data_IF_617619045752
#
_entry.id   IF_617619045752
#
_cell.length_a   1.000
_cell.length_b   1.000
_cell.length_c   1.000
_cell.angle_alpha   90.00
_cell.angle_beta   90.00
_cell.angle_gamma   90.00
#
_symmetry.space_group_name_H-M   'P 1'
#
loop_
_entity.id
_entity.type
_entity.pdbx_description
1 polymer ?
#
# COMPACT_ATOMS: atom_id res chain seq x y z
N UNK A 1 -18.30 -42.29 -18.86
CA UNK A 1 -19.61 -42.99 -17.44
C UNK A 1 -18.92 -44.43 -16.94
N UNK A 2 -18.82 -44.38 -15.75
CA UNK A 2 -18.69 -46.24 -15.69
C UNK A 2 -19.88 -46.90 -15.95
N UNK A 3 -19.31 -47.77 -16.50
CA UNK A 3 -20.04 -49.14 -16.71
C UNK A 3 -20.42 -50.27 -15.67
N UNK A 4 -21.68 -49.92 -14.95
CA UNK A 4 -22.19 -50.78 -13.91
C UNK A 4 -22.37 -52.43 -14.16
N UNK A 5 -22.12 -53.26 -14.36
CA UNK A 5 -22.63 -54.84 -14.81
C UNK A 5 -23.44 -55.24 -14.07
N UNK A 6 -23.62 -55.12 -12.55
CA UNK A 6 -24.31 -55.79 -11.61
C UNK A 6 -25.31 -55.28 -10.73
N UNK A 7 -26.16 -55.51 -10.16
CA UNK A 7 -27.52 -54.97 -9.28
C UNK A 7 -26.75 -54.31 -8.37
N UNK A 8 -26.73 -53.81 -7.73
CA UNK A 8 -25.83 -53.16 -6.08
C UNK A 8 -26.25 -51.75 -6.09
N UNK A 9 -25.29 -51.30 -4.82
CA UNK A 9 -25.08 -49.89 -4.50
C UNK A 9 -23.74 -49.89 -4.62
N UNK A 10 -23.44 -48.49 -5.49
CA UNK A 10 -22.05 -47.81 -5.92
C UNK A 10 -21.96 -46.72 -5.35
N UNK A 11 -20.89 -46.48 -4.29
CA UNK A 11 -20.47 -45.46 -3.79
C UNK A 11 -19.08 -44.91 -4.25
N UNK A 12 -19.04 -44.04 -5.53
CA UNK A 12 -18.17 -43.33 -6.47
C UNK A 12 -17.17 -41.93 -5.28
N UNK A 13 -16.16 -42.18 -4.89
CA UNK A 13 -15.48 -40.50 -4.53
C UNK A 13 -16.03 -40.00 -6.09
N UNK A 14 -16.13 -38.55 -5.94
CA UNK A 14 -16.15 -37.80 -6.88
C UNK A 14 -15.01 -36.97 -6.01
N UNK A 15 -14.25 -36.39 -6.43
CA UNK A 15 -13.15 -35.01 -6.33
C UNK A 15 -13.90 -33.66 -5.50
N UNK A 16 -14.10 -33.61 -4.13
CA UNK A 16 -14.94 -32.53 -4.06
C UNK A 16 -14.37 -31.19 -4.69
N UNK A 17 -14.64 -30.90 -6.26
CA UNK A 17 -14.23 -29.98 -7.21
C UNK A 17 -14.09 -28.13 -6.48
N UNK A 18 -14.09 -28.44 -5.06
CA UNK A 18 -13.93 -27.53 -4.62
C UNK A 18 -12.43 -26.97 -4.85
N UNK A 19 -11.76 -25.45 -5.36
CA UNK A 19 -10.48 -25.24 -5.12
C UNK A 19 -10.14 -23.77 -3.94
N UNK A 20 -9.54 -24.42 -3.28
CA UNK A 20 -9.74 -23.22 -2.47
C UNK A 20 -8.91 -22.19 -2.73
N UNK A 21 -9.38 -20.46 -2.42
CA UNK A 21 -8.76 -19.39 -2.31
C UNK A 21 -7.68 -19.01 -2.02
N UNK A 22 -6.05 -18.99 -1.91
CA UNK A 22 -5.53 -18.69 -0.60
C UNK A 22 -5.31 -17.37 -0.41
N UNK A 23 -4.70 -17.15 0.81
CA UNK A 23 -4.84 -14.89 0.52
C UNK A 23 -3.16 -15.02 -0.01
N UNK A 24 -3.38 -13.68 -0.29
CA UNK A 24 -2.03 -13.32 -0.95
C UNK A 24 -1.20 -12.29 0.01
N UNK A 25 0.27 -12.10 -0.38
CA UNK A 25 0.93 -11.24 0.52
C UNK A 25 0.82 -9.71 0.57
N UNK A 26 0.57 -9.15 1.28
CA UNK A 26 0.26 -7.91 1.29
C UNK A 26 1.57 -6.64 1.91
N UNK A 27 2.63 -7.48 2.18
CA UNK A 27 3.96 -6.65 3.07
C UNK A 27 5.04 -6.83 2.20
N UNK A 28 5.32 -6.87 0.95
CA UNK A 28 6.23 -7.21 0.10
C UNK A 28 6.55 -5.67 -0.22
N UNK A 29 7.47 -4.88 0.36
CA UNK A 29 7.95 -3.90 -0.38
C UNK A 29 8.65 -3.64 -1.93
N UNK A 30 8.89 -2.88 -2.92
CA UNK A 30 10.03 -2.35 -3.78
C UNK A 30 10.31 -0.74 -3.53
N UNK A 31 11.36 -1.18 -3.37
CA UNK A 31 12.10 0.77 -3.60
C UNK A 31 13.25 0.63 -4.77
N UNK A 32 12.94 2.08 -5.03
CA UNK A 32 13.84 2.34 -5.66
C UNK A 32 14.56 3.82 -6.09
N UNK A 33 15.82 3.77 -5.69
CA UNK A 33 16.87 4.79 -5.85
C UNK A 33 17.98 4.71 -5.85
N UNK A 34 19.00 5.15 -5.41
CA UNK A 34 20.40 5.49 -5.40
C UNK A 34 20.67 4.40 -4.34
N UNK A 35 21.92 3.34 -4.33
CA UNK A 35 22.39 2.68 -3.65
C UNK A 35 23.50 3.36 -3.07
N UNK A 36 23.83 2.65 -1.98
CA UNK A 36 25.40 3.52 -1.52
C UNK A 36 26.73 3.03 -2.71
N UNK A 37 26.56 2.03 -3.26
CA UNK A 37 27.62 1.74 -4.34
C UNK A 37 26.48 1.71 -5.49
N UNK A 38 26.83 2.82 -6.02
CA UNK A 38 26.22 3.57 -7.35
C UNK A 38 26.17 3.01 -8.30
N UNK A 39 27.29 1.55 -8.40
CA UNK A 39 27.71 0.55 -9.58
C UNK A 39 27.13 -0.57 -9.54
N UNK A 40 26.79 -0.98 -8.15
CA UNK A 40 26.20 -2.08 -7.86
C UNK A 40 24.37 -2.36 -8.37
N UNK A 41 24.36 -3.25 -9.49
CA UNK A 41 23.09 -4.11 -10.02
C UNK A 41 22.00 -2.77 -10.83
N UNK A 42 22.60 -2.33 -11.36
CA UNK A 42 22.05 -0.87 -11.89
C UNK A 42 20.76 -1.06 -12.67
N UNK A 43 19.74 -1.03 -12.64
CA UNK A 43 18.61 -1.46 -13.31
C UNK A 43 18.27 -2.95 -12.86
N UNK A 44 18.48 -3.38 -11.93
CA UNK A 44 17.86 -5.08 -11.62
C UNK A 44 17.25 -4.69 -10.36
N UNK A 45 16.24 -5.56 -10.20
CA UNK A 45 15.17 -5.91 -9.40
C UNK A 45 15.83 -6.63 -8.58
N UNK A 46 16.60 -6.91 -7.64
CA UNK A 46 16.87 -7.76 -6.95
C UNK A 46 15.71 -7.92 -5.49
N UNK A 47 15.41 -9.43 -5.11
CA UNK A 47 14.97 -9.29 -3.63
C UNK A 47 15.95 -9.18 -2.30
N UNK A 48 15.66 -8.53 -1.11
CA UNK A 48 16.69 -8.46 -0.53
C UNK A 48 15.75 -8.92 1.23
N UNK A 49 15.86 -9.91 1.46
CA UNK A 49 15.33 -10.18 3.39
C UNK A 49 15.82 -10.27 4.65
N UNK A 50 17.03 -9.68 4.32
CA UNK A 50 17.92 -9.11 5.83
C UNK A 50 18.67 -7.44 5.01
N UNK A 51 19.20 -7.35 6.07
CA UNK A 51 20.17 -6.07 6.63
C UNK A 51 21.37 -6.55 5.81
N UNK A 52 21.81 -7.54 6.56
CA UNK A 52 23.25 -8.07 5.91
C UNK A 52 23.21 -8.61 4.48
N UNK A 53 22.21 -9.07 4.07
CA UNK A 53 22.09 -9.29 2.46
C UNK A 53 22.01 -8.06 1.45
N UNK A 54 21.46 -7.04 2.08
CA UNK A 54 21.46 -5.44 1.85
C UNK A 54 23.13 -5.00 1.67
N UNK A 55 23.61 -4.84 2.52
CA UNK A 55 25.14 -4.62 2.05
C UNK A 55 25.89 -4.62 1.43
N UNK A 56 26.00 -6.49 1.39
CA UNK A 56 26.49 -7.23 0.75
C UNK A 56 26.17 -7.13 -0.56
N UNK A 57 24.88 -6.72 -1.40
CA UNK A 57 24.76 -6.54 -2.50
C UNK A 57 24.94 -5.12 -3.06
N UNK A 58 24.76 -4.07 -2.20
CA UNK A 58 24.82 -2.59 -2.68
C UNK A 58 25.59 -1.58 -2.03
N UNK A 59 26.35 -2.35 -1.00
CA UNK A 59 27.26 -1.65 -0.14
C UNK A 59 28.63 -2.35 0.30
N UNK A 60 28.90 -3.22 -0.73
CA UNK A 60 30.38 -3.54 -1.18
C UNK A 60 31.66 -3.13 -1.84
N UNK A 61 31.99 -2.13 -1.46
CA UNK A 61 32.86 -1.00 -2.11
C UNK A 61 33.77 -0.32 -1.43
N UNK A 62 34.86 0.45 -1.47
CA UNK A 62 35.56 1.38 -1.07
C UNK A 62 35.00 2.68 -0.44
N UNK A 63 33.88 3.53 -1.50
CA UNK A 63 33.28 4.79 -1.24
C UNK A 63 32.05 4.27 -0.98
N UNK A 64 31.48 3.61 0.38
CA UNK A 64 30.11 3.87 1.10
C UNK A 64 29.42 5.47 1.54
N UNK A 65 28.42 5.67 1.05
CA UNK A 65 27.70 6.78 1.22
C UNK A 65 26.39 6.40 1.30
N UNK A 66 26.34 6.44 2.56
CA UNK A 66 24.65 6.59 3.15
C UNK A 66 23.67 7.19 2.26
N UNK A 67 22.62 6.14 1.74
CA UNK A 67 21.82 6.75 1.03
C UNK A 67 19.86 6.79 1.30
N UNK A 68 19.50 7.50 0.52
CA UNK A 68 17.74 7.69 1.44
C UNK A 68 17.64 6.21 1.15
N UNK A 69 18.00 5.50 0.09
CA UNK A 69 17.38 4.50 -0.37
C UNK A 69 18.07 2.88 0.76
N UNK A 70 19.37 3.22 1.47
CA UNK A 70 19.87 2.21 2.25
C UNK A 70 18.99 2.34 3.86
N UNK A 71 18.76 3.71 4.08
CA UNK A 71 17.98 4.27 5.08
C UNK A 71 16.38 3.92 5.23
N UNK A 72 15.63 3.81 3.70
CA UNK A 72 14.47 3.54 3.55
C UNK A 72 14.43 1.67 3.75
N UNK A 73 15.62 0.86 3.13
CA UNK A 73 15.68 -0.59 3.58
C UNK A 73 15.72 -1.09 4.82
N UNK A 74 16.99 -0.26 5.55
CA UNK A 74 17.10 -0.68 6.85
C UNK A 74 15.76 -0.19 7.51
N UNK A 75 14.94 0.85 7.70
CA UNK A 75 13.91 1.17 8.52
C UNK A 75 12.96 0.46 8.24
N UNK A 76 12.49 -0.40 6.79
CA UNK A 76 11.32 -1.05 6.60
C UNK A 76 11.76 -2.60 7.41
N UNK A 77 13.07 -2.72 7.42
CA UNK A 77 13.34 -4.09 8.25
C UNK A 77 13.04 -3.88 9.62
N UNK A 78 13.15 -2.74 9.85
CA UNK A 78 13.98 -2.79 11.63
C UNK A 78 12.07 -2.46 12.45
N UNK A 79 11.03 -2.06 11.07
CA UNK A 79 10.06 -1.69 11.39
C UNK A 79 8.96 -2.54 11.28
N UNK A 80 9.46 -3.79 10.62
CA UNK A 80 8.96 -5.08 10.78
C UNK A 80 8.42 -5.79 9.75
N UNK A 81 9.15 -5.00 8.24
CA UNK A 81 9.14 -5.40 6.74
C UNK A 81 10.12 -7.09 6.70
N UNK A 82 10.00 -7.91 6.03
CA UNK A 82 10.59 -9.04 5.82
C UNK A 82 11.35 -9.05 4.65
N UNK A 83 10.49 -8.53 3.41
CA UNK A 83 11.08 -8.74 2.11
C UNK A 83 11.18 -7.64 1.36
N UNK A 84 11.61 -7.11 0.75
CA UNK A 84 11.79 -5.74 -0.04
C UNK A 84 12.27 -6.18 -1.56
N UNK A 85 11.78 -5.60 -2.44
CA UNK A 85 12.58 -5.54 -3.35
C UNK A 85 13.46 -4.18 -4.07
N UNK A 86 14.43 -4.23 -4.43
CA UNK A 86 15.49 -3.02 -4.00
C UNK A 86 15.87 -3.04 -5.69
N UNK A 87 15.86 -1.92 -6.10
CA UNK A 87 16.40 -1.54 -8.03
C UNK A 87 17.35 0.08 -7.53
N UNK A 88 18.46 -0.38 -7.71
CA UNK A 88 19.59 1.01 -7.77
C UNK A 88 19.92 1.35 -8.99
N UNK A 89 19.07 2.22 -9.48
CA UNK A 89 19.15 3.29 -10.64
C UNK A 89 20.29 3.96 -11.47
N UNK A 90 21.47 3.93 -9.97
CA UNK A 90 22.93 4.23 -10.12
C UNK A 90 22.66 5.98 -10.27
N UNK A 91 24.05 6.65 -10.32
CA UNK A 91 24.63 8.22 -9.94
C UNK A 91 23.83 8.98 -11.14
N UNK A 92 22.87 9.66 -10.68
CA UNK A 92 21.81 10.75 -11.61
C UNK A 92 20.52 9.92 -11.94
N UNK A 93 20.46 8.72 -11.37
CA UNK A 93 19.61 7.70 -12.38
C UNK A 93 18.27 8.18 -11.56
N UNK A 94 17.55 8.52 -12.91
CA UNK A 94 16.10 8.50 -13.18
C UNK A 94 15.16 7.27 -12.82
N UNK A 95 14.37 7.55 -12.15
CA UNK A 95 12.97 6.28 -11.79
C UNK A 95 12.49 5.23 -12.77
N UNK A 96 12.81 6.19 -14.77
CA UNK A 96 12.22 6.16 -15.50
C UNK A 96 13.39 5.11 -16.63
N UNK A 97 13.43 3.90 -16.96
CA UNK A 97 14.34 4.15 -17.54
C UNK A 97 14.34 5.03 -19.40
N UNK A 98 15.37 5.24 -19.78
CA UNK A 98 15.61 5.68 -21.35
C UNK A 98 15.67 4.71 -22.54
N UNK A 99 14.82 5.56 -23.44
CA UNK A 99 15.36 4.73 -24.73
C UNK A 99 15.17 3.08 -25.45
N UNK A 100 14.21 2.77 -24.80
CA UNK A 100 13.93 0.95 -25.10
C UNK A 100 14.34 -0.10 -24.06
N UNK A 101 15.06 -0.09 -23.17
CA UNK A 101 15.54 -1.38 -22.40
C UNK A 101 14.37 -0.52 -21.11
N UNK A 102 14.03 -1.74 -20.33
CA UNK A 102 13.37 -1.41 -19.06
C UNK A 102 14.66 -0.92 -18.06
N UNK A 103 14.56 0.23 -17.09
CA UNK A 103 15.21 0.75 -16.33
C UNK A 103 14.19 1.33 -15.16
N UNK A 104 14.63 1.52 -14.09
CA UNK A 104 13.88 2.09 -12.66
C UNK A 104 12.77 0.93 -11.97
N UNK A 105 11.44 1.71 -12.24
CA UNK A 105 10.11 1.19 -11.79
C UNK A 105 9.87 0.08 -13.06
N UNK A 106 10.10 0.14 -14.10
CA UNK A 106 9.78 -0.42 -15.30
C UNK A 106 10.14 -2.18 -15.15
N UNK A 107 11.32 -2.45 -14.45
CA UNK A 107 11.57 -3.78 -14.27
C UNK A 107 11.07 -4.37 -12.73
N UNK A 108 10.47 -3.61 -12.21
CA UNK A 108 9.33 -4.13 -11.20
C UNK A 108 8.56 -4.39 -11.82
N UNK A 109 7.85 -4.16 -12.96
CA UNK A 109 6.24 -4.73 -13.46
C UNK A 109 6.20 -6.25 -13.66
N UNK A 110 7.68 -6.94 -13.59
CA UNK A 110 7.28 -8.26 -13.98
C UNK A 110 7.07 -8.99 -12.32
N UNK A 111 6.86 -8.44 -11.54
CA UNK A 111 7.00 -9.09 -10.18
C UNK A 111 5.88 -8.85 -9.54
N UNK A 112 4.71 -9.72 -9.29
CA UNK A 112 3.44 -9.55 -9.46
C UNK A 112 3.27 -9.48 -7.44
N UNK A 113 4.27 -10.07 -6.91
CA UNK A 113 4.24 -9.99 -5.30
C UNK A 113 4.59 -8.55 -4.88
N UNK A 114 4.76 -7.96 -5.54
CA UNK A 114 5.07 -6.41 -4.56
C UNK A 114 3.85 -5.67 -4.45
N UNK A 115 3.43 -5.07 -3.71
CA UNK A 115 1.99 -4.47 -2.89
C UNK A 115 2.74 -3.45 -1.97
N UNK A 116 3.68 -2.86 -1.62
CA UNK A 116 4.38 -1.35 -1.19
C UNK A 116 4.85 -0.85 -2.36
N UNK A 117 4.98 0.45 -3.33
CA UNK A 117 5.87 0.83 -4.06
C UNK A 117 6.60 2.46 -3.20
N UNK A 118 7.85 2.36 -3.16
CA UNK A 118 8.12 3.99 -2.93
C UNK A 118 9.84 4.09 -3.23
N UNK A 119 10.11 5.57 -3.73
CA UNK A 119 11.07 5.76 -3.92
C UNK A 119 11.77 6.64 -3.41
N UNK A 120 12.41 6.36 -2.27
CA UNK A 120 13.01 6.90 -0.84
C UNK A 120 14.22 8.27 -1.36
N UNK A 121 13.79 9.15 -1.17
CA UNK A 121 14.76 10.19 -1.56
C UNK A 121 14.01 11.77 -3.02
N UNK A 122 13.33 10.46 -3.67
CA UNK A 122 12.34 11.64 -4.93
C UNK A 122 11.37 12.01 -4.15
N UNK A 123 11.33 12.94 -4.12
CA UNK A 123 9.91 14.10 -3.88
C UNK A 123 9.63 15.14 -4.83
N UNK A 124 9.62 15.08 -6.22
CA UNK A 124 9.72 15.98 -7.10
C UNK A 124 8.49 15.07 -7.62
N UNK A 125 7.51 16.49 -8.50
CA UNK A 125 6.22 16.18 -8.66
C UNK A 125 6.64 14.42 -10.35
N UNK A 126 7.27 14.65 -10.95
CA UNK A 126 7.77 13.44 -12.22
C UNK A 126 7.85 12.19 -11.47
N UNK A 127 8.56 11.86 -10.19
CA UNK A 127 8.68 10.85 -9.18
C UNK A 127 7.35 10.54 -9.14
N UNK A 128 6.64 11.49 -8.52
CA UNK A 128 5.15 10.93 -7.57
C UNK A 128 4.65 10.83 -8.68
N UNK A 129 4.46 11.33 -10.02
CA UNK A 129 3.41 10.82 -11.18
C UNK A 129 4.05 9.62 -11.30
N UNK A 130 5.30 9.43 -11.40
CA UNK A 130 6.00 7.63 -12.18
C UNK A 130 5.28 6.40 -10.99
N UNK A 131 5.37 6.57 -9.73
CA UNK A 131 5.06 5.89 -9.33
C UNK A 131 3.84 5.88 -9.25
N UNK A 132 2.60 6.89 -8.77
CA UNK A 132 1.54 6.87 -9.20
C UNK A 132 0.69 5.54 -9.93
N UNK A 133 1.51 6.44 -11.12
CA UNK A 133 0.51 5.59 -12.50
C UNK A 133 1.05 4.24 -12.78
N UNK A 134 2.31 3.99 -12.14
CA UNK A 134 2.32 2.18 -12.12
C UNK A 134 1.82 1.52 -10.73
N UNK A 135 1.42 2.38 -10.05
CA UNK A 135 0.07 1.95 -8.71
C UNK A 135 -1.17 1.74 -8.94
N UNK A 136 -1.60 2.70 -10.16
CA UNK A 136 -2.81 2.48 -10.69
C UNK A 136 -3.14 1.62 -11.65
N UNK A 137 -1.63 1.52 -12.85
CA UNK A 137 -1.51 0.68 -14.27
C UNK A 137 -1.77 -0.83 -13.41
N UNK A 138 -0.79 -1.18 -12.97
CA UNK A 138 -0.53 -2.63 -12.05
C UNK A 138 -1.49 -2.86 -11.32
N UNK A 139 -2.10 -2.05 -10.46
CA UNK A 139 -3.37 -2.04 -9.27
C UNK A 139 -2.76 -3.14 -8.38
N UNK A 140 -1.41 -3.89 -8.00
CA UNK A 140 -1.07 -4.81 -7.26
C UNK A 140 -0.79 -4.24 -5.82
N UNK A 141 0.09 -3.26 -6.19
CA UNK A 141 0.45 -2.32 -4.96
C UNK A 141 -0.21 -0.56 -4.75
N UNK A 142 0.31 0.17 -3.55
CA UNK A 142 -0.04 1.23 -2.94
C UNK A 142 1.44 1.94 -3.14
N UNK A 143 1.62 2.99 -3.91
CA UNK A 143 2.58 4.06 -3.76
C UNK A 143 2.64 4.84 -2.17
N UNK A 144 4.15 5.00 -1.41
CA UNK A 144 4.21 6.29 -0.58
C UNK A 144 5.12 6.79 -1.51
N UNK A 145 4.46 8.37 -1.27
CA UNK A 145 5.37 9.33 -1.28
C UNK A 145 5.36 10.15 -0.48
N UNK A 146 6.77 10.84 -0.31
CA UNK A 146 7.15 11.89 0.64
C UNK A 146 7.66 13.49 0.22
N UNK A 147 7.25 14.22 0.98
CA UNK A 147 7.63 15.56 0.65
C UNK A 147 8.95 16.19 0.42
N UNK A 148 9.58 17.07 0.05
CA UNK A 148 10.36 17.35 0.54
C UNK A 148 10.93 17.44 1.85
N UNK A 149 12.64 17.23 2.10
CA UNK A 149 12.86 17.71 3.44
C UNK A 149 12.39 19.03 4.18
N UNK A 150 12.74 19.86 3.75
CA UNK A 150 12.07 21.48 4.14
C UNK A 150 11.34 21.92 3.45
N UNK A 151 9.87 21.84 4.13
CA UNK A 151 8.67 22.64 3.80
C UNK A 151 8.64 24.02 4.50
N UNK A 152 8.73 24.74 3.56
CA UNK A 152 8.30 26.16 4.52
C UNK A 152 7.59 26.19 4.65
N UNK A 153 6.05 25.96 4.23
CA UNK A 153 4.50 26.72 4.77
C UNK A 153 4.03 24.97 4.30
N UNK A 154 3.10 24.42 5.25
CA UNK A 154 2.26 23.47 5.12
C UNK A 154 1.58 23.26 4.47
N UNK A 155 0.79 24.68 4.60
CA UNK A 155 0.09 24.84 2.96
C UNK A 155 0.43 24.56 1.96
N UNK A 156 1.89 23.95 1.34
CA UNK A 156 1.84 23.64 -0.13
C UNK A 156 1.77 22.18 0.12
N UNK A 157 1.72 21.56 0.94
CA UNK A 157 1.45 20.56 0.88
C UNK A 157 -0.20 19.80 1.41
N UNK A 158 -0.93 21.43 0.81
CA UNK A 158 -2.16 20.89 0.51
C UNK A 158 -3.00 21.00 -1.18
N UNK A 159 -1.87 21.76 -1.66
CA UNK A 159 -1.62 22.17 -3.22
C UNK A 159 -1.27 21.32 -3.87
N UNK A 160 -1.53 20.72 -4.98
CA UNK A 160 -1.11 19.48 -6.24
C UNK A 160 -0.51 20.45 -6.93
N UNK A 161 1.05 19.33 -6.46
CA UNK A 161 1.83 19.97 -7.39
C UNK A 161 1.83 19.85 -9.50
N UNK A 162 1.96 20.49 -9.88
CA UNK A 162 2.38 20.78 -11.26
C UNK A 162 3.96 20.05 -11.39
N UNK A 163 3.68 19.48 -12.33
CA UNK A 163 5.48 19.36 -13.18
C UNK A 163 5.61 20.65 -13.85
N UNK A 164 6.69 21.39 -13.25
CA UNK A 164 7.26 22.52 -14.22
C UNK A 164 7.46 22.03 -15.77
N UNK A 165 7.16 23.20 -16.30
CA UNK A 165 7.24 22.70 -18.30
C UNK A 165 8.97 22.71 -18.26
N UNK A 166 9.42 21.39 -18.14
CA UNK A 166 10.52 20.99 -18.40
C UNK A 166 11.87 21.15 -17.86
N UNK A 167 12.02 20.95 -16.99
CA UNK A 167 13.26 20.55 -16.21
C UNK A 167 13.24 19.92 -14.94
N UNK A 168 13.46 18.52 -15.04
CA UNK A 168 14.32 17.43 -13.89
C UNK A 168 15.17 18.12 -12.92
N UNK A 169 14.24 18.57 -12.08
CA UNK A 169 14.89 19.14 -10.90
C UNK A 169 15.35 18.12 -9.58
N UNK A 170 16.30 16.90 -9.39
CA UNK A 170 16.14 16.32 -8.59
C UNK A 170 17.67 15.74 -8.78
N UNK A 171 18.81 16.34 -8.33
CA UNK A 171 19.92 15.48 -7.87
C UNK A 171 19.65 15.32 -6.91
N UNK A 172 20.03 13.49 -6.38
CA UNK A 172 20.17 12.89 -5.15
C UNK A 172 21.15 13.86 -4.35
N UNK A 173 20.93 14.99 -2.92
CA UNK A 173 22.06 15.58 -2.42
C UNK A 173 22.13 15.07 -0.96
N UNK A 174 22.75 14.78 -0.14
CA UNK A 174 22.60 15.10 0.99
C UNK A 174 23.24 15.86 1.64
N UNK A 175 22.52 17.01 2.07
CA UNK A 175 22.34 18.26 2.58
C UNK A 175 21.39 19.63 2.67
N UNK A 176 21.45 20.24 3.47
CA UNK A 176 20.19 21.46 3.24
C UNK A 176 20.46 22.31 2.38
N UNK A 177 19.55 22.06 0.99
CA UNK A 177 19.98 22.40 0.00
C UNK A 177 19.77 24.66 -0.02
N UNK A 178 20.70 25.29 -0.57
CA UNK A 178 20.69 26.36 -0.43
C UNK A 178 18.77 26.64 -0.95
N UNK A 179 18.32 27.86 -0.30
CA UNK A 179 17.21 28.18 -0.80
C UNK A 179 17.27 28.71 -2.13
N UNK A 180 16.23 28.22 -3.10
CA UNK A 180 16.59 28.41 -4.45
C UNK A 180 15.35 29.48 -4.49
N UNK A 181 15.42 30.71 -5.22
CA UNK A 181 14.74 31.89 -5.41
C UNK A 181 13.27 31.18 -6.25
N UNK A 182 12.33 32.13 -4.96
CA UNK A 182 10.74 31.40 -4.74
C UNK A 182 9.87 31.84 -6.03
N UNK A 183 10.28 30.87 -7.61
CA UNK A 183 9.68 31.16 -8.31
C UNK A 183 9.46 29.07 -8.82
N UNK A 184 9.06 28.43 -7.56
CA UNK A 184 8.77 27.09 -8.29
C UNK A 184 7.50 26.39 -7.22
N UNK A 185 6.53 25.98 -8.32
CA UNK A 185 5.39 25.12 -8.11
C UNK A 185 4.39 25.83 -6.81
N UNK A 186 3.65 26.01 -7.12
CA UNK A 186 2.51 26.10 -5.79
C UNK A 186 2.04 25.15 -5.11
N UNK A 187 2.25 24.01 -4.78
CA UNK A 187 2.24 22.78 -3.77
C UNK A 187 3.49 22.04 -4.29
N UNK A 188 3.43 20.99 -3.38
CA UNK A 188 4.17 19.61 -2.96
C UNK A 188 3.65 18.64 -3.06
N UNK A 189 2.24 18.95 -2.86
CA UNK A 189 1.00 17.57 -2.34
C UNK A 189 1.32 16.91 -4.30
N UNK A 190 1.33 15.39 -4.04
CA UNK A 190 1.18 14.59 -5.42
C UNK A 190 -0.46 14.66 -5.69
N UNK A 191 -0.39 14.39 -6.90
CA UNK A 191 -2.04 14.31 -7.29
C UNK A 191 -3.11 13.35 -6.43
N UNK A 192 -4.18 13.63 -7.08
CA UNK A 192 -5.38 12.19 -5.94
C UNK A 192 -5.15 11.02 -6.82
N UNK A 193 -4.88 10.27 -5.81
CA UNK A 193 -5.05 9.01 -6.72
C UNK A 193 -5.50 8.18 -5.21
N UNK A 194 -6.12 7.12 -5.47
CA UNK A 194 -6.49 6.24 -4.30
C UNK A 194 -5.28 4.90 -4.14
N UNK A 195 -4.41 5.33 -5.46
CA UNK A 195 -3.42 4.15 -4.89
C UNK A 195 -1.75 4.74 -4.79
N UNK A 196 -1.79 5.39 -3.82
CA UNK A 196 -1.03 6.56 -2.71
C UNK A 196 -1.38 6.89 -2.28
N UNK A 197 -0.68 7.24 -1.05
CA UNK A 197 -0.46 7.55 0.22
C UNK A 197 0.90 8.61 0.46
N UNK A 198 0.46 9.63 1.12
CA UNK A 198 1.70 10.81 1.35
C UNK A 198 2.21 10.87 3.08
N UNK A 199 3.35 11.09 3.40
CA UNK A 199 3.54 10.94 4.50
C UNK A 199 4.31 12.49 5.06
N UNK A 200 4.18 13.03 6.30
CA UNK A 200 4.76 14.41 6.30
C UNK A 200 5.02 14.08 8.30
N UNK A 201 5.94 14.75 8.71
CA UNK A 201 7.31 14.99 8.15
C UNK A 201 8.07 14.17 7.76
N UNK A 202 9.13 14.32 7.17
CA UNK A 202 10.58 13.70 7.69
C UNK A 202 10.78 13.26 9.04
N UNK A 203 11.36 12.22 9.50
CA UNK A 203 11.91 11.80 10.36
C UNK A 203 13.73 11.72 10.66
N UNK A 204 13.83 12.04 12.10
CA UNK A 204 15.79 11.73 12.24
C UNK A 204 15.21 10.60 12.98
N UNK A 205 16.87 9.41 12.61
CA UNK A 205 17.15 8.09 12.53
C UNK A 205 18.83 8.11 12.85
N UNK A 206 19.22 6.92 13.15
CA UNK A 206 20.61 7.00 13.44
C UNK A 206 20.66 5.78 11.95
N UNK A 207 21.98 6.82 11.36
CA UNK A 207 22.33 6.33 10.10
C UNK A 207 22.54 4.71 10.16
N UNK A 208 22.66 3.53 9.43
CA UNK A 208 22.64 2.31 9.91
C UNK A 208 24.24 2.10 9.42
N UNK A 209 24.44 2.86 8.62
CA UNK A 209 25.79 3.01 7.69
C UNK A 209 26.97 3.91 8.05
N UNK A 210 26.96 5.18 8.85
CA UNK A 210 27.59 6.44 9.27
C UNK A 210 27.16 6.40 10.46
N UNK A 211 26.21 5.69 11.47
CA UNK A 211 26.08 6.03 12.80
C UNK A 211 25.62 7.58 13.25
N UNK A 212 25.77 8.43 12.43
CA UNK A 212 24.95 9.69 12.82
C UNK A 212 23.62 9.88 12.65
N UNK A 213 23.04 10.90 13.53
CA UNK A 213 21.72 11.28 13.29
C UNK A 213 21.08 11.63 11.79
N UNK A 214 20.70 11.64 11.43
CA UNK A 214 20.33 11.78 9.65
C UNK A 214 18.74 12.28 9.27
N UNK A 215 18.54 12.82 9.00
CA UNK A 215 17.05 12.90 8.33
C UNK A 215 16.59 12.02 7.22
N UNK A 216 15.57 11.72 7.46
CA UNK A 216 15.45 9.87 6.38
C UNK A 216 14.14 10.59 5.91
N UNK A 217 13.67 10.17 5.11
CA UNK A 217 12.26 10.36 4.39
C UNK A 217 11.34 8.67 4.84
N UNK A 218 10.57 9.55 5.36
CA UNK A 218 10.00 8.51 6.21
C UNK A 218 8.92 7.18 5.34
N UNK A 219 9.51 7.01 3.96
CA UNK A 219 8.43 5.67 3.45
C UNK A 219 9.11 4.47 3.65
N UNK A 220 10.37 4.33 3.89
CA UNK A 220 11.04 2.92 4.12
C UNK A 220 10.05 2.52 5.67
N UNK A 221 9.94 3.40 6.67
CA UNK A 221 9.68 2.78 7.96
C UNK A 221 8.89 3.34 7.81
N UNK A 222 7.89 3.52 7.36
CA UNK A 222 6.13 3.86 7.00
C UNK A 222 6.04 1.97 6.04
N UNK A 223 6.56 1.65 4.93
CA UNK A 223 5.99 0.26 4.29
C UNK A 223 6.47 -0.75 5.59
N UNK A 224 8.03 -0.75 7.12
CA UNK A 224 7.77 -1.37 7.60
C UNK A 224 6.51 -1.39 8.20
N UNK A 225 6.52 -0.59 8.47
CA UNK A 225 4.74 -0.32 9.66
C UNK A 225 3.66 -0.47 9.26
N UNK A 226 3.39 -0.83 8.06
CA UNK A 226 2.41 -1.61 7.40
C UNK A 226 2.55 -2.68 6.86
N UNK A 227 3.49 -3.79 6.54
CA UNK A 227 4.46 -5.00 7.01
C UNK A 227 4.16 -5.43 8.18
N UNK A 228 3.89 -4.80 9.31
CA UNK A 228 4.06 -5.00 10.40
C UNK A 228 2.54 -5.47 10.58
N UNK A 229 1.75 -4.01 10.73
CA UNK A 229 0.51 -4.15 10.97
C UNK A 229 -0.35 -4.74 10.28
N UNK A 230 -0.43 -5.18 9.16
CA UNK A 230 -0.61 -6.32 7.90
C UNK A 230 -0.26 -7.86 8.91
N UNK A 231 0.62 -8.11 9.27
CA UNK A 231 1.45 -9.37 9.66
C UNK A 231 0.88 -9.80 11.21
N UNK A 232 0.33 -8.48 12.16
CA UNK A 232 -0.21 -8.64 13.15
C UNK A 232 -1.88 -8.51 13.55
N UNK A 233 -2.18 -8.10 12.55
CA UNK A 233 -3.64 -7.64 12.66
C UNK A 233 -4.62 -7.99 11.18
N UNK A 234 -3.75 -8.06 9.89
CA UNK A 234 -4.42 -8.07 8.84
C UNK A 234 -4.63 -6.77 8.33
N UNK A 235 -4.45 -7.01 6.77
CA UNK A 235 -4.52 -5.34 5.98
C UNK A 235 -5.97 -4.90 6.00
N UNK A 236 -6.72 -5.39 7.09
CA UNK A 236 -8.02 -4.68 7.09
C UNK A 236 -8.05 -3.59 8.27
N UNK A 237 -6.83 -3.68 8.53
CA UNK A 237 -6.39 -2.59 10.15
C UNK A 237 -5.13 -2.02 9.46
N UNK A 238 -6.00 -0.33 9.75
CA UNK A 238 -5.44 0.49 9.80
C UNK A 238 -3.76 1.08 10.22
N UNK A 239 -2.58 1.27 9.28
CA UNK A 239 -1.33 1.30 10.02
C UNK A 239 -1.25 2.80 10.54
N UNK A 240 -2.68 3.14 11.38
CA UNK A 240 -1.79 4.50 12.01
C UNK A 240 -2.11 3.95 13.72
N UNK A 241 -1.73 5.03 14.52
CA UNK A 241 -1.39 5.14 15.91
C UNK A 241 -0.39 4.03 16.01
N UNK A 242 0.44 3.64 15.05
CA UNK A 242 1.86 2.89 15.16
C UNK A 242 3.08 3.60 15.40
N UNK A 243 4.00 2.73 16.88
CA UNK A 243 5.38 3.75 16.91
C UNK A 243 6.52 3.31 15.31
N UNK A 244 6.84 4.13 15.25
CA UNK A 244 8.11 4.57 14.27
C UNK A 244 9.71 4.07 14.96
N UNK A 245 9.97 3.09 14.88
CA UNK A 245 11.03 2.46 15.30
C UNK A 245 12.45 2.92 14.63
N UNK A 246 12.84 3.44 15.23
CA UNK A 246 14.11 3.97 14.81
C UNK A 246 14.25 5.38 14.71
N UNK A 247 13.09 6.09 14.78
CA UNK A 247 12.82 7.37 15.06
C UNK A 247 13.31 8.08 16.53
N UNK A 248 14.18 9.19 16.65
CA UNK A 248 14.60 9.36 17.45
C UNK A 248 13.96 11.34 17.34
N UNK A 249 13.53 11.80 16.58
CA UNK A 249 13.15 13.07 16.30
C UNK A 249 12.24 13.20 14.73
N UNK A 250 11.57 14.27 14.65
CA UNK A 250 10.97 14.84 13.39
C UNK A 250 11.69 16.19 13.20
N UNK A 251 11.50 16.43 11.60
CA UNK A 251 11.75 17.70 10.62
C UNK A 251 11.13 19.15 11.55
N UNK A 252 9.87 18.74 11.77
CA UNK A 252 8.24 19.65 12.26
C UNK A 252 8.09 18.65 12.96
N UNK A 253 7.84 19.51 14.07
CA UNK A 253 6.35 19.17 15.10
C UNK A 253 5.38 19.76 14.65
N UNK A 254 4.67 18.75 14.13
CA UNK A 254 2.99 18.83 13.26
C UNK A 254 1.87 19.74 14.83
N UNK A 255 1.31 20.22 14.62
CA UNK A 255 0.52 20.80 15.85
C UNK A 255 -0.90 20.32 15.68
N UNK A 256 -1.42 20.18 16.47
CA UNK A 256 -3.10 19.89 16.24
C UNK A 256 -4.04 20.45 15.03
N UNK A 257 -4.02 21.76 15.10
CA UNK A 257 -4.20 22.70 14.08
C UNK A 257 -4.26 22.31 12.77
N UNK A 258 -2.95 22.56 12.84
CA UNK A 258 -1.83 22.09 11.49
C UNK A 258 -2.36 20.66 10.63
N UNK A 259 -2.46 19.64 11.69
CA UNK A 259 -2.83 18.61 11.05
C UNK A 259 -4.46 18.67 11.05
N UNK A 260 -5.55 19.76 11.74
CA UNK A 260 -6.46 19.27 11.07
C UNK A 260 -6.87 19.66 9.67
N UNK A 261 -5.77 20.71 9.13
CA UNK A 261 -5.84 21.32 7.50
C UNK A 261 -4.98 20.12 6.91
N UNK A 262 -4.22 19.48 7.02
CA UNK A 262 -3.76 18.83 6.28
C UNK A 262 -4.64 17.66 5.93
N UNK A 263 -5.05 16.88 7.22
CA UNK A 263 -5.64 15.79 6.92
C UNK A 263 -6.74 15.85 6.06
N UNK A 264 -7.37 16.40 6.12
CA UNK A 264 -8.47 16.47 4.77
C UNK A 264 -8.16 16.58 3.42
N UNK A 265 -6.93 16.82 3.17
CA UNK A 265 -6.07 16.56 1.97
C UNK A 265 -5.24 15.47 2.09
N UNK A 266 -5.61 14.44 2.58
CA UNK A 266 -4.59 12.74 2.76
C UNK A 266 -3.68 13.06 2.85
N UNK A 267 -2.98 14.09 3.52
CA UNK A 267 -1.68 14.59 4.21
C UNK A 267 -1.38 13.43 5.53
N UNK A 268 -0.63 12.37 5.32
CA UNK A 268 -0.74 11.60 6.34
C UNK A 268 0.11 12.10 7.47
N UNK A 269 -0.23 12.73 9.03
CA UNK A 269 1.37 13.06 9.76
C UNK A 269 1.68 11.86 10.33
N UNK A 270 3.01 12.11 10.73
CA UNK A 270 3.89 11.89 11.85
C UNK A 270 3.90 12.49 12.89
N UNK A 271 3.68 12.13 14.26
CA UNK A 271 3.40 13.23 15.33
C UNK A 271 4.22 12.48 16.33
N UNK A 272 4.92 13.47 17.36
CA UNK A 272 5.68 13.02 18.70
C UNK A 272 4.31 13.24 19.61
N UNK A 273 4.01 12.38 20.71
CA UNK A 273 3.28 12.61 21.34
C UNK A 273 4.14 11.96 23.27
N UNK A 274 3.84 12.85 23.81
CA UNK A 274 4.70 13.22 25.18
C UNK A 274 4.10 11.48 25.62
N UNK A 275 4.82 10.86 26.36
CA UNK A 275 5.08 9.24 27.30
C UNK A 275 4.39 7.91 26.24
N UNK A 276 4.39 8.61 24.67
CA UNK A 276 3.82 7.65 23.94
C UNK A 276 4.73 7.37 22.53
N UNK A 277 5.28 8.88 22.45
CA UNK A 277 6.97 8.85 21.31
C UNK A 277 6.55 9.37 19.97
N UNK A 278 7.20 8.57 19.58
CA UNK A 278 6.68 9.14 17.68
C UNK A 278 5.79 8.01 17.06
N UNK A 279 5.03 8.74 16.61
CA UNK A 279 3.74 7.83 15.98
C UNK A 279 3.04 8.04 14.72
N UNK A 280 3.27 7.03 13.86
CA UNK A 280 2.07 7.43 12.85
C UNK A 280 1.16 7.60 12.83
N UNK A 281 0.44 8.84 12.49
CA UNK A 281 -0.92 9.13 13.13
C UNK A 281 -1.56 9.48 11.60
N UNK A 282 -2.27 8.83 10.74
CA UNK A 282 -2.64 8.75 9.29
C UNK A 282 -2.78 7.76 8.72
N UNK A 283 -3.95 7.39 7.95
CA UNK A 283 -3.93 6.38 7.51
C UNK A 283 -4.90 6.18 6.14
N UNK A 284 -4.52 7.56 5.69
CA UNK A 284 -5.39 8.15 4.07
C UNK A 284 -4.79 8.07 3.07
N UNK A 285 -5.74 7.54 1.72
CA UNK A 285 -5.05 7.55 0.61
C UNK A 285 -4.78 9.18 -0.44
N UNK A 286 -4.23 9.41 -0.89
CA UNK A 286 -4.44 10.87 -1.73
C UNK A 286 -6.13 11.07 -2.63
N UNK A 287 -6.98 9.88 -2.53
CA UNK A 287 -8.09 10.14 -2.90
C UNK A 287 -8.70 11.34 -2.38
N UNK A 288 -9.78 11.92 -3.26
CA UNK A 288 -10.55 13.18 -3.32
C UNK A 288 -11.47 12.57 -1.69
N UNK A 289 -11.88 13.43 -0.99
CA UNK A 289 -12.33 13.62 0.36
C UNK A 289 -13.49 12.23 0.14
N UNK A 290 -14.31 13.15 -0.47
CA UNK A 290 -15.81 11.81 -0.53
C UNK A 290 -15.34 10.71 -1.31
N UNK A 291 -13.87 10.22 -1.20
CA UNK A 291 -14.26 8.84 -1.94
C UNK A 291 -14.15 8.03 -1.08
N UNK A 292 -15.12 6.86 -1.85
CA UNK A 292 -14.91 5.15 -1.09
C UNK A 292 -13.63 4.42 -0.50
N UNK A 293 -12.61 5.18 -1.21
CA UNK A 293 -10.98 4.62 -1.45
C UNK A 293 -10.25 5.46 -0.74
N UNK A 294 -10.67 6.48 0.13
CA UNK A 294 -10.02 7.46 1.28
C UNK A 294 -9.11 7.01 1.98
N UNK A 295 -9.73 5.85 2.91
CA UNK A 295 -8.69 5.21 3.57
C UNK A 295 -7.69 4.09 3.10
N UNK A 296 -6.51 3.89 3.99
CA UNK A 296 -5.76 2.98 3.36
C UNK A 296 -5.55 1.49 3.19
N UNK A 297 -6.26 1.29 4.39
CA UNK A 297 -6.34 -0.02 4.38
C UNK A 297 -7.75 -0.73 3.81
N UNK A 298 -8.98 0.34 3.44
CA UNK A 298 -9.85 0.10 2.55
C UNK A 298 -9.36 -0.24 1.09
N UNK A 299 -8.11 0.77 0.37
CA UNK A 299 -7.71 0.26 -0.60
C UNK A 299 -6.48 -1.14 -0.44
N UNK A 300 -6.42 -1.43 0.47
CA UNK A 300 -5.19 -2.59 0.78
C UNK A 300 -6.02 -4.06 0.76
N UNK A 301 -6.94 -3.92 1.31
CA UNK A 301 -7.76 -5.15 1.54
C UNK A 301 -8.38 -5.01 0.10
N UNK A 302 -8.83 -4.16 -1.19
CA UNK A 302 -9.44 -4.66 -1.73
C UNK A 302 -8.60 -5.20 -2.63
N UNK A 303 -7.22 -4.37 -3.12
CA UNK A 303 -6.30 -5.22 -4.00
C UNK A 303 -5.92 -6.78 -3.47
N UNK A 304 -5.84 -6.98 -2.27
CA UNK A 304 -5.67 -8.38 -1.68
C UNK A 304 -6.84 -9.46 -1.84
N UNK A 305 -8.28 -8.39 -2.01
CA UNK A 305 -9.14 -9.70 -2.19
C UNK A 305 -8.92 -9.89 -3.80
N UNK A 306 -9.00 -8.74 -4.58
CA UNK A 306 -8.83 -8.91 -6.20
C UNK A 306 -7.71 -9.68 -6.50
N UNK A 307 -6.68 -9.64 -5.81
CA UNK A 307 -5.16 -10.29 -6.15
C UNK A 307 -6.12 -12.07 -5.59
N UNK A 308 -6.06 -12.28 -5.18
CA UNK A 308 -6.61 -13.69 -4.09
C UNK A 308 -7.26 -14.33 -5.37
N UNK A 309 -8.88 -13.65 -5.26
CA UNK A 309 -9.58 -14.38 -6.30
C UNK A 309 -8.91 -14.50 -7.62
N UNK A 310 -7.76 -13.38 -8.15
CA UNK A 310 -7.63 -13.70 -9.53
C UNK A 310 -6.54 -14.40 -9.78
N UNK A 311 -5.37 -14.96 -8.55
CA UNK A 311 -5.21 -16.09 -8.78
C UNK A 311 -5.35 -17.24 -8.47
N UNK A 312 -6.37 -17.52 -7.64
CA UNK A 312 -7.38 -18.30 -6.83
C UNK A 312 -8.47 -18.68 -8.30
N UNK A 313 -8.80 -18.74 -8.93
CA UNK A 313 -9.86 -18.85 -10.19
C UNK A 313 -8.96 -19.09 -11.43
N UNK A 314 -7.64 -18.75 -11.49
CA UNK A 314 -6.80 -18.35 -12.97
C UNK A 314 -7.34 -20.09 -13.74
N UNK A 315 -7.66 -21.33 -13.05
CA UNK A 315 -8.17 -22.65 -13.22
C UNK A 315 -9.45 -21.94 -14.06
N UNK A 316 -9.92 -21.37 -13.46
CA UNK A 316 -11.28 -21.37 -14.40
C UNK A 316 -11.46 -21.00 -16.14
N UNK A 317 -9.71 -20.50 -16.56
CA UNK A 317 -9.80 -20.03 -17.70
C UNK A 317 -9.93 -21.18 -18.36
N UNK A 318 -10.50 -21.29 -19.88
CA UNK A 318 -10.82 -22.86 -20.49
C UNK A 318 -11.37 -23.33 -20.19
N UNK A 319 -12.02 -23.74 -19.34
CA UNK A 319 -13.63 -24.53 -18.66
C UNK A 319 -14.89 -23.84 -19.73
N UNK A 320 -15.73 -24.93 -19.83
CA UNK A 320 -17.20 -24.85 -20.44
C UNK A 320 -17.84 -23.74 -19.64
N UNK A 321 -18.24 -22.74 -20.58
CA UNK A 321 -19.54 -21.53 -19.88
C UNK A 321 -20.67 -22.34 -19.50
N UNK A 322 -20.88 -23.15 -18.43
CA UNK A 322 -22.27 -23.54 -17.98
C UNK A 322 -22.47 -23.13 -16.88
N UNK A 323 -23.64 -24.05 -16.60
CA UNK A 323 -24.04 -23.51 -15.00
C UNK A 323 -23.16 -24.22 -13.95
N UNK A 324 -22.40 -25.64 -14.10
CA UNK A 324 -21.85 -26.06 -13.09
C UNK A 324 -20.42 -24.40 -12.94
N UNK A 325 -19.89 -24.36 -14.23
CA UNK A 325 -18.49 -23.40 -13.81
C UNK A 325 -19.19 -22.20 -12.72
N UNK A 326 -20.78 -21.61 -13.34
CA UNK A 326 -21.00 -20.89 -12.52
C UNK A 326 -21.40 -20.91 -10.68
N UNK A 327 -21.91 -22.12 -10.82
CA UNK A 327 -22.18 -22.90 -9.04
C UNK A 327 -20.33 -23.02 -8.80
N UNK A 328 -19.53 -23.04 -9.40
CA UNK A 328 -18.00 -23.01 -8.73
C UNK A 328 -17.23 -22.46 -8.50
N UNK A 329 -17.78 -21.04 -9.23
CA UNK A 329 -17.92 -19.57 -9.19
C UNK A 329 -18.02 -18.72 -7.62
N UNK A 330 -19.33 -19.43 -7.57
CA UNK A 330 -20.00 -18.55 -6.59
C UNK A 330 -19.76 -19.28 -5.22
N UNK A 331 -19.29 -20.64 -4.96
CA UNK A 331 -18.90 -21.64 -4.10
C UNK A 331 -17.73 -21.23 -3.77
N UNK A 332 -16.85 -21.14 -4.15
CA UNK A 332 -15.56 -20.89 -3.80
C UNK A 332 -14.45 -19.38 -3.86
N UNK A 333 -15.50 -18.54 -4.14
CA UNK A 333 -15.80 -17.37 -3.88
C UNK A 333 -16.43 -16.58 -2.93
N UNK A 334 -17.22 -17.42 -2.59
CA UNK A 334 -18.37 -17.37 -1.32
C UNK A 334 -17.57 -18.03 -0.25
N UNK A 335 -17.04 -19.08 -0.60
CA UNK A 335 -16.43 -20.07 0.71
C UNK A 335 -14.98 -18.73 1.12
N UNK A 336 -14.24 -17.99 0.22
CA UNK A 336 -13.07 -17.54 0.20
C UNK A 336 -13.50 -15.83 1.21
N UNK A 337 -14.31 -15.39 0.82
CA UNK A 337 -15.05 -14.08 1.20
C UNK A 337 -15.89 -14.22 2.98
N UNK A 338 -16.51 -15.66 2.98
CA UNK A 338 -16.45 -15.64 4.48
C UNK A 338 -15.66 -16.01 5.34
N UNK A 339 -14.64 -16.35 4.49
CA UNK A 339 -12.73 -16.30 6.10
C UNK A 339 -12.98 -15.15 5.97
N UNK A 340 -12.32 -14.24 5.16
CA UNK A 340 -12.39 -12.83 5.23
C UNK A 340 -13.04 -11.97 5.81
N UNK A 341 -14.25 -12.26 5.38
CA UNK A 341 -15.48 -11.79 6.95
C UNK A 341 -15.24 -12.46 8.29
N UNK A 342 -14.68 -13.69 8.80
CA UNK A 342 -14.45 -14.03 10.02
C UNK A 342 -13.28 -13.60 10.42
N UNK A 343 -12.69 -13.19 9.86
CA UNK A 343 -10.99 -12.32 10.00
C UNK A 343 -11.61 -11.52 10.45
N UNK A 344 -13.10 -10.68 10.46
CA UNK A 344 -13.16 -9.32 10.69
C UNK A 344 -12.83 -8.30 9.46
N UNK A 345 -13.04 -8.67 8.44
CA UNK A 345 -11.98 -7.90 7.42
C UNK A 345 -13.30 -7.35 6.47
N UNK A 346 -14.45 -7.59 6.79
CA UNK A 346 -16.10 -7.25 6.01
C UNK A 346 -16.86 -6.81 7.39
N UNK A 347 -17.60 -5.86 7.07
CA UNK A 347 -18.85 -5.44 8.13
C UNK A 347 -19.83 -6.15 7.59
N UNK A 348 -20.51 -6.53 8.92
CA UNK A 348 -21.75 -7.57 8.94
C UNK A 348 -21.77 -8.71 9.67
N UNK A 349 -23.51 -8.76 10.68
CA UNK A 349 -23.61 -9.74 11.38
C UNK A 349 -23.90 -11.21 10.61
N UNK A 350 -24.10 -11.24 9.46
CA UNK A 350 -23.72 -12.12 8.86
C UNK A 350 -23.35 -11.65 7.53
N UNK A 351 -22.82 -13.13 7.02
CA UNK A 351 -22.61 -12.73 5.22
C UNK A 351 -22.94 -12.09 4.25
N UNK A 352 -24.16 -12.32 4.65
CA UNK A 352 -25.21 -11.69 3.33
C UNK A 352 -24.98 -10.40 3.72
N UNK A 353 -25.05 -9.91 4.82
CA UNK A 353 -24.75 -8.45 5.17
C UNK A 353 -23.20 -8.32 4.58
N UNK A 354 -22.13 -8.94 4.98
CA UNK A 354 -21.02 -8.36 4.22
C UNK A 354 -20.57 -9.06 2.73
N UNK A 355 -21.26 -9.43 2.37
CA UNK A 355 -20.65 -9.91 0.70
C UNK A 355 -21.97 -10.44 -0.13
N UNK A 356 -21.81 -10.16 -1.07
CA UNK A 356 -22.56 -11.19 -2.60
C UNK A 356 -21.76 -11.74 -3.62
N UNK A 357 -21.99 -12.42 -3.84
CA UNK A 357 -21.23 -13.37 -5.20
C UNK A 357 -22.75 -13.86 -6.23
N UNK A 358 -22.88 -13.02 -7.22
CA UNK A 358 -23.95 -12.95 -8.35
C UNK A 358 -23.20 -13.87 -9.59
N UNK A 359 -23.33 -14.91 -9.65
CA UNK A 359 -22.84 -15.48 -11.28
C UNK A 359 -23.92 -16.64 -12.14
N UNK A 360 -25.01 -16.01 -12.87
CA UNK A 360 -25.77 -16.72 -13.37
C UNK A 360 -26.28 -16.18 -14.31
N UNK A 361 -27.78 -16.58 -14.74
CA UNK A 361 -27.98 -16.30 -16.43
C UNK A 361 -27.97 -14.38 -16.83
N UNK A 362 -28.66 -13.86 -15.47
CA UNK A 362 -28.23 -12.62 -15.76
C UNK A 362 -26.88 -12.02 -15.62
N UNK A 363 -25.99 -12.26 -15.05
CA UNK A 363 -24.85 -11.94 -15.48
C UNK A 363 -23.91 -12.64 -16.71
N UNK A 364 -24.81 -13.19 -17.07
CA UNK A 364 -23.99 -14.01 -18.23
C UNK A 364 -24.91 -14.72 -19.40
N UNK A 365 -25.73 -13.45 -20.01
CA UNK A 365 -26.76 -13.76 -21.13
C UNK A 365 -25.96 -14.41 -22.10
N UNK A 366 -26.87 -14.78 -23.56
CA UNK A 366 -26.64 -15.93 -24.57
C UNK A 366 -25.32 -15.13 -25.66
N UNK A 367 -25.46 -13.74 -25.39
CA UNK A 367 -24.35 -12.88 -25.90
C UNK A 367 -23.21 -12.92 -25.44
N UNK A 368 -23.03 -12.57 -23.96
CA UNK A 368 -22.01 -12.71 -23.40
C UNK A 368 -21.23 -14.10 -23.13
N UNK A 369 -21.97 -15.31 -23.24
CA UNK A 369 -21.48 -16.56 -23.59
C UNK A 369 -20.57 -16.39 -24.95
N UNK A 370 -21.86 -16.19 -25.66
CA UNK A 370 -21.00 -16.45 -27.51
C UNK A 370 -19.91 -15.30 -27.51
N UNK A 371 -19.82 -14.81 -26.66
CA UNK A 371 -18.07 -13.88 -26.76
C UNK A 371 -17.42 -14.78 -25.74
N UNK A 372 -17.39 -15.85 -25.51
CA UNK A 372 -16.23 -16.79 -24.62
C UNK A 372 -16.37 -16.14 -23.36
N UNK A 373 -17.02 -15.12 -22.65
CA UNK A 373 -16.92 -14.11 -21.38
C UNK A 373 -18.09 -15.12 -19.97
N UNK A 374 -17.11 -14.99 -19.07
CA UNK A 374 -17.99 -15.32 -17.66
C UNK A 374 -17.89 -13.81 -16.85
N UNK A 375 -18.67 -13.49 -16.51
CA UNK A 375 -18.69 -12.27 -15.23
C UNK A 375 -19.55 -12.94 -14.20
N UNK A 376 -19.20 -12.14 -12.92
CA UNK A 376 -19.15 -12.58 -11.72
C UNK A 376 -19.60 -11.19 -11.05
N UNK A 377 -20.92 -10.66 -10.76
CA UNK A 377 -20.53 -9.35 -9.50
C UNK A 377 -20.20 -9.85 -8.19
N UNK A 378 -19.49 -8.71 -7.92
CA UNK A 378 -18.87 -9.48 -6.43
C UNK A 378 -19.09 -7.92 -5.48
N UNK A 379 -19.90 -8.08 -4.41
CA UNK A 379 -19.41 -6.62 -3.94
C UNK A 379 -19.38 -7.07 -2.15
N UNK A 380 -18.95 -6.29 -1.85
CA UNK A 380 -18.25 -6.42 -0.30
C UNK A 380 -18.28 -5.67 0.52
N UNK A 381 -19.25 -5.22 1.57
CA UNK A 381 -19.03 -4.23 2.90
C UNK A 381 -17.44 -3.81 3.93
N UNK A 382 -16.62 -3.22 3.54
CA UNK A 382 -15.77 -3.43 3.98
C UNK A 382 -15.54 -2.31 5.43
N UNK A 383 -14.67 -2.85 6.46
CA UNK A 383 -14.75 -1.88 8.02
C UNK A 383 -13.79 -0.68 7.42
N UNK A 384 -14.32 0.52 8.08
CA UNK A 384 -14.21 1.80 7.74
C UNK A 384 -13.33 2.13 8.88
N UNK A 385 -12.21 2.67 9.08
CA UNK A 385 -11.62 3.25 10.67
C UNK A 385 -12.43 4.24 11.73
N UNK A 386 -12.22 3.94 12.58
CA UNK A 386 -12.63 4.90 13.66
C UNK A 386 -11.50 6.37 13.87
N UNK A 387 -11.65 7.43 12.95
CA UNK A 387 -10.76 8.42 12.85
C UNK A 387 -11.00 9.16 14.00
N UNK A 388 -11.78 9.43 14.50
CA UNK A 388 -12.73 10.41 15.06
C UNK A 388 -13.58 9.77 16.90
N UNK A 389 -12.88 9.68 18.00
CA UNK A 389 -13.77 9.67 18.51
C UNK A 389 -13.69 10.62 19.66
N UNK A 390 -15.35 11.00 19.68
CA UNK A 390 -16.11 12.22 20.00
C UNK A 390 -16.54 11.75 21.91
N UNK A 391 -15.91 11.82 22.63
CA UNK A 391 -16.58 11.86 23.92
C UNK A 391 -17.21 13.13 24.50
N UNK A 392 -18.62 13.31 24.82
CA UNK A 392 -19.45 14.25 24.66
C UNK A 392 -20.05 13.79 26.67
N UNK A 393 -19.29 14.92 27.53
CA UNK A 393 -19.55 14.97 28.59
C UNK A 393 -20.64 16.03 29.36
N UNK A 394 -21.32 15.58 29.80
CA UNK A 394 -22.40 16.61 30.10
C UNK A 394 -22.50 16.32 32.05
N UNK A 395 -22.79 17.81 32.46
CA UNK A 395 -23.23 17.33 34.00
C UNK A 395 -24.57 16.82 34.39
N UNK A 396 -23.83 15.66 34.94
CA UNK A 396 -25.86 15.31 35.48
C UNK A 396 -26.35 15.49 36.49
N UNK A 397 -27.23 15.91 37.24
CA UNK A 397 -27.83 16.15 38.27
C UNK A 397 -28.28 15.52 39.28
N UNK A 398 -28.44 13.80 38.37
CA UNK A 398 -29.22 12.49 39.35
C UNK A 398 -30.55 12.52 38.72
N UNK A 399 -31.00 11.43 37.97
CA UNK A 399 -32.26 11.02 37.54
C UNK A 399 -32.61 9.73 36.18
N UNK A 400 -32.74 8.39 36.67
CA UNK A 400 -32.90 7.18 35.75
C UNK A 400 -33.22 7.42 33.93
N UNK A 401 -31.53 6.83 33.92
CA UNK A 401 -31.56 6.68 32.39
C UNK A 401 -33.14 5.92 31.67
N UNK A 402 -33.86 6.74 30.54
CA UNK A 402 -34.08 5.94 29.80
C UNK A 402 -33.33 5.91 28.19
N UNK A 403 -32.73 4.69 28.41
CA UNK A 403 -32.29 4.63 26.85
C UNK A 403 -33.10 4.62 26.16
N UNK A 404 -33.61 5.53 25.11
CA UNK A 404 -34.26 6.15 23.94
C UNK A 404 -33.27 4.78 22.93
N UNK A 405 -33.50 3.73 22.64
CA UNK A 405 -32.95 3.17 21.74
C UNK A 405 -33.93 3.61 20.39
N UNK A 406 -33.14 4.32 19.62
CA UNK A 406 -33.12 5.07 18.37
C UNK A 406 -33.06 4.12 17.01
N UNK A 407 -34.12 3.49 16.35
CA UNK A 407 -33.74 2.28 15.49
C UNK A 407 -33.97 2.82 14.12
#
# INVERSE_FOLDING_TARGET
MPNYFSPGIYVEEVPSGARPIGPVGTSTAAFVGVAPDRTAHVDQALAVNSWSEFLRLYADGDHLESTPLARAVFGFLDNGGTRCWVVNVGEGGRLMGTGGRRGGLQVLEAIDEISILAAPGYHDPVSHEALISMAERLRTMVAICDPPPDVPDISRLTRVARPDDGKPTGKPGDGPAKPADDDRTDGDRPRESSFAAFYYPWIKVRDPLGGDLVLTPPSGHVAGIWARTDALRGVHKAPANEPVRGAVDLAYLVTRPEHDVLNPKGVNVIRYFAGEGIRLWGARTLAAEASEWRYLNVRRLSIAIEQAIANGTRWMVFEPNDYTLWRSIRRDIGAFLTRVWRDGALLGRTPEEAFFVKCDEETNPADVRDAGMVVAHIGIAVVKPAEFVVFKLSQWAGGTETETIGG
#
